data_IF_700030414856
#
_entry.id   IF_700030414856
#
_cell.length_a   1.000
_cell.length_b   1.000
_cell.length_c   1.000
_cell.angle_alpha   90.00
_cell.angle_beta   90.00
_cell.angle_gamma   90.00
#
_symmetry.space_group_name_H-M   'P 1'
#
loop_
_entity.id
_entity.type
_entity.pdbx_description
1 polymer ?
#
# COMPACT_ATOMS: atom_id res chain seq x y z
N UNK A 1 -16.75 -13.86 -16.45
CA UNK A 1 -17.02 -12.39 -16.20
C UNK A 1 -16.09 -11.41 -16.25
N UNK A 2 -14.79 -11.74 -16.18
CA UNK A 2 -13.99 -10.36 -17.13
C UNK A 2 -14.32 -9.86 -18.26
N UNK A 3 -14.62 -10.71 -19.29
CA UNK A 3 -15.20 -10.40 -20.57
C UNK A 3 -16.97 -9.55 -20.82
N UNK A 4 -17.31 -10.73 -19.61
CA UNK A 4 -18.51 -9.95 -19.71
C UNK A 4 -18.55 -8.55 -19.15
N UNK A 5 -17.73 -8.22 -18.04
CA UNK A 5 -18.02 -6.77 -17.56
C UNK A 5 -17.15 -6.02 -18.78
N UNK A 6 -16.14 -5.98 -20.02
CA UNK A 6 -15.98 -5.39 -20.53
C UNK A 6 -16.58 -5.03 -21.93
N UNK A 7 -17.22 -6.50 -21.96
CA UNK A 7 -18.39 -6.06 -23.24
C UNK A 7 -19.63 -5.23 -24.02
N UNK A 8 -19.80 -5.14 -22.28
CA UNK A 8 -21.41 -4.52 -22.32
C UNK A 8 -20.84 -3.02 -21.45
N UNK A 9 -21.33 -2.10 -22.03
CA UNK A 9 -21.66 -0.53 -22.05
C UNK A 9 -22.76 -0.44 -21.11
N UNK A 10 -22.29 -0.68 -19.65
CA UNK A 10 -24.10 -1.34 -18.72
C UNK A 10 -23.44 -2.42 -18.11
N UNK A 11 -22.90 -3.03 -18.40
CA UNK A 11 -22.32 -4.49 -17.61
C UNK A 11 -22.39 -4.12 -16.19
N UNK A 12 -23.45 -5.03 -15.16
CA UNK A 12 -22.95 -5.15 -14.47
C UNK A 12 -21.57 -5.74 -13.54
N UNK A 13 -20.81 -5.56 -13.15
CA UNK A 13 -19.79 -6.11 -13.01
C UNK A 13 -20.19 -7.63 -11.47
N UNK A 14 -19.13 -8.16 -11.04
CA UNK A 14 -19.81 -9.86 -10.37
C UNK A 14 -18.93 -9.60 -9.48
N UNK A 15 -18.79 -10.41 -8.52
CA UNK A 15 -18.59 -11.58 -7.63
C UNK A 15 -18.04 -12.97 -7.79
N UNK A 16 -17.04 -13.44 -7.45
CA UNK A 16 -16.85 -15.01 -7.83
C UNK A 16 -15.70 -15.42 -6.91
N UNK A 17 -15.83 -16.56 -6.03
CA UNK A 17 -14.84 -17.50 -5.87
C UNK A 17 -13.96 -18.35 -6.80
N UNK A 18 -12.71 -18.04 -6.60
CA UNK A 18 -12.00 -18.82 -7.44
C UNK A 18 -11.00 -19.99 -6.72
N UNK A 19 -11.89 -21.11 -7.09
CA UNK A 19 -11.27 -22.45 -6.29
C UNK A 19 -9.78 -22.81 -6.23
N UNK A 20 -8.99 -23.23 -5.24
CA UNK A 20 -7.60 -23.51 -5.52
C UNK A 20 -7.24 -24.66 -4.70
N UNK A 21 -6.44 -25.65 -4.91
CA UNK A 21 -6.00 -26.70 -4.45
C UNK A 21 -5.97 -26.78 -2.51
N UNK A 22 -6.52 -27.76 -2.15
CA UNK A 22 -5.82 -27.63 -0.84
C UNK A 22 -4.50 -27.69 -0.38
N UNK A 23 -4.27 -27.20 0.41
CA UNK A 23 -5.00 -26.38 1.83
C UNK A 23 -5.43 -25.08 1.50
N UNK A 24 -5.53 -24.42 0.48
CA UNK A 24 -5.97 -23.19 0.07
C UNK A 24 -6.97 -22.20 0.24
N UNK A 25 -7.63 -21.60 0.93
CA UNK A 25 -9.08 -21.05 0.45
C UNK A 25 -9.30 -20.44 -0.88
N UNK A 26 -10.71 -20.45 -1.66
CA UNK A 26 -10.42 -20.03 -2.29
C UNK A 26 -10.20 -18.44 -2.41
N UNK A 27 -9.60 -17.88 -3.97
CA UNK A 27 -9.79 -16.83 -3.75
C UNK A 27 -10.79 -15.68 -4.39
N UNK A 28 -11.36 -14.89 -3.50
CA UNK A 28 -12.20 -13.55 -3.77
C UNK A 28 -11.85 -13.12 -4.54
N UNK A 29 -12.53 -12.63 -6.46
CA UNK A 29 -12.34 -11.59 -7.20
C UNK A 29 -13.59 -10.97 -7.32
N UNK A 30 -13.25 -9.91 -7.68
CA UNK A 30 -14.43 -8.90 -7.51
C UNK A 30 -13.91 -8.16 -9.21
N UNK A 31 -15.10 -8.04 -10.22
CA UNK A 31 -15.01 -7.22 -11.69
C UNK A 31 -15.77 -6.36 -11.17
N UNK A 32 -15.43 -4.85 -12.01
CA UNK A 32 -16.05 -3.79 -11.96
C UNK A 32 -15.90 -3.30 -13.18
N UNK A 33 -16.86 -2.70 -13.90
CA UNK A 33 -16.89 -2.09 -15.21
C UNK A 33 -15.91 -0.84 -14.79
N UNK A 34 -15.35 -0.46 -15.64
CA UNK A 34 -15.13 1.16 -15.79
C UNK A 34 -15.64 1.96 -16.45
N UNK A 35 -16.50 3.13 -16.20
CA UNK A 35 -17.30 4.08 -16.76
C UNK A 35 -16.18 5.19 -17.12
N UNK A 36 -15.52 5.20 -17.79
CA UNK A 36 -15.09 6.50 -17.90
C UNK A 36 -15.61 7.62 -19.19
N UNK A 37 -16.11 8.06 -18.77
CA UNK A 37 -16.88 9.06 -19.51
C UNK A 37 -15.68 10.36 -19.97
N UNK A 38 -15.26 10.31 -21.05
CA UNK A 38 -14.51 11.33 -21.51
C UNK A 38 -14.79 12.01 -22.61
N UNK A 39 -15.31 13.13 -22.43
CA UNK A 39 -15.92 13.88 -23.80
C UNK A 39 -15.23 14.38 -24.74
N UNK A 40 -13.78 13.91 -24.98
CA UNK A 40 -12.93 14.07 -26.22
C UNK A 40 -12.79 13.31 -26.95
N UNK A 41 -12.46 12.01 -26.42
CA UNK A 41 -12.31 10.91 -27.12
C UNK A 41 -13.07 9.58 -26.97
N UNK A 42 -14.28 9.55 -27.51
CA UNK A 42 -14.89 7.82 -28.48
C UNK A 42 -14.27 7.20 -28.85
N UNK A 43 -12.58 6.50 -27.92
CA UNK A 43 -12.64 5.36 -28.85
C UNK A 43 -13.35 4.31 -27.73
N UNK A 44 -14.30 3.36 -28.01
CA UNK A 44 -14.96 2.59 -27.47
C UNK A 44 -14.28 1.39 -26.93
N UNK A 45 -13.02 1.75 -26.03
CA UNK A 45 -12.49 0.58 -25.09
C UNK A 45 -13.58 0.59 -24.13
N UNK A 46 -14.27 -0.26 -23.62
CA UNK A 46 -14.46 -1.20 -22.31
C UNK A 46 -13.40 -1.64 -21.61
N UNK A 47 -13.47 -0.90 -20.10
CA UNK A 47 -12.08 -1.23 -18.95
C UNK A 47 -12.68 -2.04 -17.97
N UNK A 48 -12.29 -2.54 -17.32
CA UNK A 48 -12.45 -3.32 -16.11
C UNK A 48 -11.82 -2.94 -14.84
N UNK A 49 -11.96 -2.77 -13.90
CA UNK A 49 -11.26 -2.88 -12.41
C UNK A 49 -11.52 -4.71 -11.92
N UNK A 50 -10.70 -5.45 -11.89
CA UNK A 50 -10.53 -6.71 -11.13
C UNK A 50 -9.88 -5.99 -9.62
N UNK A 51 -10.58 -6.81 -8.57
CA UNK A 51 -10.20 -6.62 -7.34
C UNK A 51 -9.61 -8.35 -7.19
N UNK A 52 -8.57 -8.65 -6.49
CA UNK A 52 -8.39 -9.61 -6.00
C UNK A 52 -8.27 -10.17 -4.27
N UNK A 53 -8.59 -10.99 -3.63
CA UNK A 53 -8.74 -10.59 -2.37
C UNK A 53 -8.07 -12.26 -1.97
N UNK A 54 -6.72 -12.55 -1.60
CA UNK A 54 -6.55 -13.74 -1.24
C UNK A 54 -6.68 -13.77 0.57
N UNK A 55 -7.81 -14.77 0.73
CA UNK A 55 -7.96 -14.92 2.60
C UNK A 55 -6.33 -16.15 3.31
N UNK A 56 -6.03 -16.53 2.41
CA UNK A 56 -4.73 -16.95 2.81
C UNK A 56 -3.50 -16.27 2.87
N UNK A 57 -3.52 -15.23 2.71
CA UNK A 57 -2.37 -14.07 2.86
C UNK A 57 -3.17 -12.88 3.64
N UNK A 58 -1.82 -13.24 4.62
CA UNK A 58 -1.91 -12.03 5.81
C UNK A 58 -1.82 -10.30 4.71
N UNK A 59 -2.73 -9.71 5.02
CA UNK A 59 -2.42 -8.20 4.70
C UNK A 59 -0.61 -7.80 4.95
N UNK A 60 -0.21 -6.98 4.20
CA UNK A 60 0.92 -6.51 4.54
C UNK A 60 1.01 -5.50 5.82
N UNK A 61 2.15 -5.22 6.62
CA UNK A 61 1.90 -4.45 7.77
C UNK A 61 2.17 -3.12 6.85
N UNK A 62 2.41 -1.73 7.59
CA UNK A 62 2.37 -0.77 7.54
C UNK A 62 3.91 -0.57 6.92
N UNK A 63 4.53 -1.07 7.96
CA UNK A 63 6.12 -1.29 7.59
C UNK A 63 6.54 -2.39 5.99
N UNK A 64 5.73 -2.92 5.68
CA UNK A 64 6.34 -3.48 4.58
C UNK A 64 5.65 -2.72 3.03
N UNK A 65 4.39 -1.90 3.25
CA UNK A 65 4.35 -0.89 2.42
C UNK A 65 4.71 0.18 2.66
N UNK A 66 5.37 0.44 3.47
CA UNK A 66 6.65 1.59 3.30
C UNK A 66 7.60 1.23 2.45
N UNK A 67 8.57 0.04 3.08
CA UNK A 67 9.09 -0.88 1.87
C UNK A 67 9.02 -0.67 0.54
N UNK A 68 8.08 -1.09 0.14
CA UNK A 68 7.63 -1.36 -1.10
C UNK A 68 7.38 -0.44 -1.84
N UNK A 69 7.05 0.81 -1.36
CA UNK A 69 6.52 2.19 -1.89
C UNK A 69 7.41 3.16 -2.48
N UNK A 70 8.57 2.89 -1.59
CA UNK A 70 10.00 4.02 -1.33
C UNK A 70 11.18 3.33 -1.32
N UNK A 71 11.23 1.74 -1.45
CA UNK A 71 12.15 1.28 -1.26
C UNK A 71 13.09 1.43 -0.50
N UNK A 72 12.07 1.41 0.67
CA UNK A 72 13.04 1.38 2.32
C UNK A 72 13.89 -0.19 2.94
N UNK A 73 14.74 0.01 2.79
CA UNK A 73 15.44 -1.06 3.88
C UNK A 73 14.74 -1.62 4.96
N UNK A 74 14.95 -2.32 5.32
CA UNK A 74 13.83 -2.98 6.90
C UNK A 74 14.27 -1.95 7.91
N UNK A 75 15.31 -1.77 8.42
CA UNK A 75 15.99 -0.99 9.22
C UNK A 75 15.29 0.84 9.13
N UNK A 76 15.61 0.65 7.62
CA UNK A 76 14.72 2.80 7.16
C UNK A 76 13.77 2.28 7.24
N UNK A 77 13.04 1.22 7.40
CA UNK A 77 11.16 1.39 7.44
C UNK A 77 11.08 1.26 9.21
N UNK A 78 11.62 0.40 9.83
CA UNK A 78 11.60 0.27 10.65
C UNK A 78 11.42 2.04 12.12
N UNK A 79 12.86 2.69 11.26
CA UNK A 79 12.68 4.11 11.95
C UNK A 79 11.98 5.06 11.28
N UNK A 80 11.60 4.82 10.02
CA UNK A 80 10.57 5.68 9.66
C UNK A 80 8.85 5.68 10.21
N UNK A 81 8.70 4.13 10.80
CA UNK A 81 7.52 3.79 11.89
C UNK A 81 7.52 4.28 13.40
N UNK A 82 8.62 3.84 14.07
CA UNK A 82 9.20 4.19 15.44
C UNK A 82 8.64 6.11 15.25
N UNK A 83 9.05 6.91 13.99
CA UNK A 83 9.47 8.18 14.22
C UNK A 83 7.86 8.77 13.82
N UNK A 84 7.07 7.79 13.39
CA UNK A 84 5.91 8.34 13.41
C UNK A 84 4.81 8.33 14.46
N UNK A 85 5.05 7.45 15.14
CA UNK A 85 4.56 7.45 16.95
C UNK A 85 4.85 8.55 17.82
N UNK A 86 5.56 9.59 17.51
CA UNK A 86 5.90 11.32 18.11
C UNK A 86 7.24 10.72 18.74
N UNK A 87 7.96 9.77 18.87
CA UNK A 87 9.42 10.02 19.49
C UNK A 87 10.17 10.32 19.21
N UNK A 88 11.13 11.16 19.97
CA UNK A 88 12.58 11.84 19.40
C UNK A 88 12.99 11.13 18.79
N UNK A 89 14.29 11.31 18.24
CA UNK A 89 15.15 10.48 17.59
C UNK A 89 16.16 9.66 18.12
N UNK A 90 15.95 10.01 19.76
CA UNK A 90 17.19 9.21 21.06
C UNK A 90 16.18 8.07 21.36
N UNK A 91 14.90 8.05 21.37
CA UNK A 91 14.17 7.08 21.88
C UNK A 91 14.00 6.17 20.42
N UNK A 92 13.83 6.51 19.29
CA UNK A 92 13.65 6.01 18.38
C UNK A 92 15.44 4.80 18.28
N UNK A 93 16.26 5.45 18.60
CA UNK A 93 17.48 4.53 18.78
C UNK A 93 17.38 3.48 19.62
N UNK A 94 17.09 3.96 21.15
CA UNK A 94 16.97 3.25 22.18
C UNK A 94 16.12 1.94 22.08
N UNK A 95 14.81 2.24 21.30
CA UNK A 95 13.86 1.10 20.73
C UNK A 95 14.63 0.34 20.15
N UNK A 96 15.18 1.06 18.39
CA UNK A 96 15.34 -0.54 18.08
C UNK A 96 16.98 -1.04 18.16
N UNK A 97 17.28 -0.54 19.55
CA UNK A 97 18.76 -0.93 19.92
C UNK A 97 19.83 -0.85 19.07
N UNK A 98 19.92 0.49 18.78
CA UNK A 98 20.32 1.09 17.66
C UNK A 98 21.63 2.49 18.16
N UNK A 99 22.62 2.77 17.51
CA UNK A 99 23.33 4.23 18.41
C UNK A 99 22.37 5.30 17.37
N UNK A 100 22.70 6.66 17.85
CA UNK A 100 21.98 7.77 17.77
C UNK A 100 22.70 7.86 16.05
N UNK A 101 23.73 7.66 16.34
CA UNK A 101 24.34 7.74 14.72
C UNK A 101 23.85 7.32 13.61
N UNK A 102 23.70 5.67 14.09
CA UNK A 102 22.89 4.69 13.12
C UNK A 102 21.17 5.49 12.93
N UNK A 103 20.51 5.86 13.71
CA UNK A 103 19.33 6.00 13.43
C UNK A 103 19.13 7.65 12.93
N UNK A 104 20.46 8.67 12.83
CA UNK A 104 20.47 9.62 12.16
C UNK A 104 20.25 9.29 10.90
N UNK A 105 21.36 7.98 10.07
CA UNK A 105 21.88 7.99 9.06
C UNK A 105 20.97 7.23 8.34
N UNK A 106 19.79 6.41 9.08
CA UNK A 106 18.60 5.77 8.44
C UNK A 106 17.53 6.92 8.47
N UNK A 107 16.97 7.36 9.33
CA UNK A 107 16.61 8.98 9.17
C UNK A 107 16.74 9.72 7.48
N UNK A 108 17.88 9.74 7.75
CA UNK A 108 18.36 10.63 6.13
C UNK A 108 18.33 10.11 5.07
N UNK A 109 18.38 8.67 5.04
CA UNK A 109 18.34 7.57 3.56
C UNK A 109 16.12 7.61 3.71
N UNK A 110 15.44 7.57 4.75
CA UNK A 110 13.92 7.69 4.31
C UNK A 110 13.76 9.21 3.93
N UNK A 111 14.51 10.40 4.53
CA UNK A 111 14.04 11.84 3.80
C UNK A 111 14.10 11.91 1.93
N UNK A 112 15.38 11.01 2.20
CA UNK A 112 16.01 11.18 0.49
C UNK A 112 15.17 10.40 -0.35
N UNK A 113 14.75 8.74 0.04
CA UNK A 113 13.46 8.09 -0.52
C UNK A 113 11.96 8.60 -0.56
N UNK A 114 12.14 9.18 0.53
CA UNK A 114 10.27 9.84 0.44
C UNK A 114 10.39 10.81 -0.35
N UNK A 115 11.02 11.52 -0.29
CA UNK A 115 11.24 13.12 -1.09
C UNK A 115 10.61 14.32 0.14
N UNK A 116 10.88 13.74 1.25
CA UNK A 116 10.81 14.65 2.60
C UNK A 116 12.12 15.23 3.14
N UNK A 117 12.02 16.19 3.79
CA UNK A 117 12.87 17.07 4.66
C UNK A 117 12.74 17.04 5.95
N UNK A 118 11.53 17.22 6.41
CA UNK A 118 11.34 16.93 8.32
C UNK A 118 10.02 16.13 8.57
N UNK A 119 10.93 15.67 9.68
CA UNK A 119 9.58 14.75 10.50
C UNK A 119 8.16 14.63 10.06
N UNK A 120 7.78 16.17 10.42
CA UNK A 120 6.13 16.34 10.61
C UNK A 120 5.67 16.08 8.84
N UNK A 121 6.98 16.20 7.74
CA UNK A 121 6.69 15.69 6.57
C UNK A 121 6.16 14.71 6.10
N UNK A 122 6.93 13.54 6.81
CA UNK A 122 7.37 11.96 6.94
C UNK A 122 6.14 11.91 7.24
N UNK A 123 5.97 11.61 8.87
CA UNK A 123 4.90 11.73 9.73
C UNK A 123 3.18 12.42 8.64
N UNK A 124 3.36 12.87 7.99
CA UNK A 124 2.05 13.56 7.13
C UNK A 124 2.02 12.62 6.25
N UNK A 125 3.02 12.02 5.42
CA UNK A 125 3.48 11.49 4.07
C UNK A 125 2.14 10.12 4.85
N UNK A 126 3.01 9.27 5.87
CA UNK A 126 2.53 8.00 6.11
C UNK A 126 0.88 7.95 7.06
N UNK A 127 0.82 9.06 7.22
CA UNK A 127 -0.36 9.17 7.81
C UNK A 127 -1.60 9.20 6.39
N UNK A 128 -1.13 10.08 5.68
CA UNK A 128 -2.23 9.99 4.20
C UNK A 128 -1.90 8.71 3.58
N UNK A 129 -1.24 7.55 3.19
CA UNK A 129 -0.99 6.56 2.71
C UNK A 129 -1.98 5.54 3.76
N UNK A 130 -2.49 5.82 4.45
CA UNK A 130 -3.51 5.21 4.83
C UNK A 130 -3.35 3.85 5.42
N UNK A 131 -1.90 3.73 6.28
CA UNK A 131 -0.82 2.81 6.22
C UNK A 131 -0.98 2.71 8.03
N UNK A 132 -1.45 3.95 8.48
CA UNK A 132 -1.88 4.31 9.90
C UNK A 132 -3.49 3.66 10.67
N UNK A 133 -2.90 2.49 11.16
CA UNK A 133 -4.20 1.89 11.47
C UNK A 133 -4.25 2.56 13.20
N UNK A 134 -5.43 3.77 13.04
CA UNK A 134 -5.67 4.40 14.29
C UNK A 134 -6.33 3.25 15.31
N UNK A 135 -5.65 2.94 15.88
CA UNK A 135 -5.83 2.21 17.52
C UNK A 135 -6.92 3.11 18.34
#
# INVERSE_FOLDING_TARGET
LIATAAERVGGSGGAMALARPEPHRPLSVLVTPLIIETTWFVTGRSAAIVFLADPDSAPPTAQEHLRSLYRLTPSEAAVAMAITHGAGLQAVADELEISLTTARTHLQHVFEKTGTRRQAELVRLIGASGLYERQ
#
